data_IF_364991161412
#
_entry.id   IF_364991161412
#
_cell.length_a   1.000
_cell.length_b   1.000
_cell.length_c   1.000
_cell.angle_alpha   90.00
_cell.angle_beta   90.00
_cell.angle_gamma   90.00
#
_symmetry.space_group_name_H-M   'P 1'
#
loop_
_entity.id
_entity.type
_entity.pdbx_description
1 polymer ?
#
# COMPACT_ATOMS: atom_id res chain seq x y z
N UNK A 1 -39.33 -11.40 -3.19
CA UNK A 1 -38.13 -11.47 -4.01
C UNK A 1 -37.15 -12.24 -3.68
N UNK A 2 -36.52 -13.19 -4.57
CA UNK A 2 -35.83 -14.16 -4.46
C UNK A 2 -34.43 -13.50 -4.11
N UNK A 3 -33.52 -13.45 -2.46
CA UNK A 3 -32.08 -13.13 -2.17
C UNK A 3 -31.15 -13.40 -3.44
N UNK A 4 -30.06 -12.41 -4.06
CA UNK A 4 -29.23 -12.40 -4.82
C UNK A 4 -27.95 -13.65 -4.09
N UNK A 5 -28.09 -14.90 -4.32
CA UNK A 5 -26.64 -15.72 -3.89
C UNK A 5 -25.20 -14.91 -3.74
N UNK A 6 -24.94 -14.27 -4.24
CA UNK A 6 -23.97 -12.90 -3.93
C UNK A 6 -24.31 -12.34 -2.75
N UNK A 7 -25.46 -11.70 -2.38
CA UNK A 7 -26.07 -10.91 -1.27
C UNK A 7 -26.12 -11.95 0.01
N UNK A 8 -26.43 -12.83 0.07
CA UNK A 8 -26.36 -13.90 0.95
C UNK A 8 -25.21 -14.62 1.98
N UNK A 9 -24.30 -14.57 0.63
CA UNK A 9 -23.08 -14.48 0.89
C UNK A 9 -22.12 -13.58 1.76
N UNK A 10 -22.14 -12.84 1.36
CA UNK A 10 -21.60 -11.11 1.72
C UNK A 10 -22.82 -10.85 3.17
N UNK A 11 -23.25 -11.23 3.45
CA UNK A 11 -24.55 -11.04 4.45
C UNK A 11 -23.79 -12.28 5.61
N UNK A 12 -24.06 -13.20 5.35
CA UNK A 12 -23.03 -14.53 6.14
C UNK A 12 -21.75 -13.73 6.52
N UNK A 13 -20.87 -13.65 5.73
CA UNK A 13 -19.97 -13.20 5.65
C UNK A 13 -19.40 -12.17 6.72
N UNK A 14 -20.43 -10.80 6.53
CA UNK A 14 -20.31 -9.91 7.29
C UNK A 14 -21.04 -10.12 9.04
N UNK A 15 -21.66 -10.76 9.11
CA UNK A 15 -22.05 -11.32 10.51
C UNK A 15 -21.74 -12.48 11.12
N UNK A 16 -20.49 -12.50 10.51
CA UNK A 16 -19.17 -13.21 11.53
C UNK A 16 -18.74 -11.96 11.89
N UNK A 17 -18.30 -10.81 11.30
CA UNK A 17 -17.47 -9.94 11.40
C UNK A 17 -17.89 -8.89 13.15
N UNK A 18 -17.02 -8.89 13.71
CA UNK A 18 -17.82 -7.69 14.61
C UNK A 18 -17.99 -6.32 14.07
N UNK A 19 -18.83 -5.42 14.47
CA UNK A 19 -19.07 -4.59 13.48
C UNK A 19 -18.32 -3.16 14.26
N UNK A 20 -18.19 -3.39 15.29
CA UNK A 20 -17.30 -2.42 15.48
C UNK A 20 -16.03 -1.88 14.83
N UNK A 21 -15.48 -2.83 13.39
CA UNK A 21 -14.15 -2.99 12.73
C UNK A 21 -14.48 -1.70 12.06
N UNK A 22 -13.59 -1.08 10.99
CA UNK A 22 -13.55 0.02 10.01
C UNK A 22 -14.32 -1.11 8.98
N UNK A 23 -14.92 0.38 7.75
CA UNK A 23 -15.14 -0.61 6.61
C UNK A 23 -14.37 -1.02 5.89
N UNK A 24 -13.13 -0.62 5.78
CA UNK A 24 -12.11 -0.82 5.54
C UNK A 24 -11.49 -2.44 5.61
N UNK A 25 -11.67 -2.56 7.19
CA UNK A 25 -11.60 -4.11 7.48
C UNK A 25 -12.71 -5.03 7.04
N UNK A 26 -13.84 -4.53 6.88
CA UNK A 26 -15.23 -5.32 6.35
C UNK A 26 -14.72 -5.75 4.87
N UNK A 27 -14.40 -4.91 4.50
CA UNK A 27 -14.57 -5.00 2.65
C UNK A 27 -13.15 -6.27 2.23
N UNK A 28 -12.19 -5.92 2.95
CA UNK A 28 -10.75 -6.72 3.15
C UNK A 28 -11.06 -8.13 3.49
N UNK A 29 -12.30 -8.45 4.32
CA UNK A 29 -12.74 -9.55 4.68
C UNK A 29 -13.57 -10.33 3.65
N UNK A 30 -14.40 -9.07 2.92
CA UNK A 30 -15.18 -9.74 1.79
C UNK A 30 -14.48 -10.12 0.45
N UNK A 31 -13.12 -9.73 0.22
CA UNK A 31 -12.52 -9.53 -1.04
C UNK A 31 -11.65 -10.71 -1.72
N UNK A 32 -11.71 -11.87 -0.93
CA UNK A 32 -11.51 -12.99 -1.69
C UNK A 32 -12.88 -13.67 -2.69
N UNK A 33 -14.15 -13.29 -2.06
CA UNK A 33 -15.46 -13.56 -2.53
C UNK A 33 -15.58 -12.89 -3.63
N UNK A 34 -15.72 -11.39 -3.73
CA UNK A 34 -15.44 -10.64 -4.82
C UNK A 34 -14.67 -10.50 -5.89
N UNK A 35 -13.34 -11.20 -5.40
CA UNK A 35 -12.50 -11.42 -6.69
C UNK A 35 -12.72 -12.86 -7.31
N UNK A 36 -13.19 -13.55 -6.74
CA UNK A 36 -14.35 -14.73 -7.19
C UNK A 36 -15.26 -14.59 -8.22
N UNK A 37 -16.19 -13.41 -7.79
CA UNK A 37 -16.96 -12.95 -8.91
C UNK A 37 -16.53 -11.84 -10.35
N UNK A 38 -15.58 -11.07 -10.22
CA UNK A 38 -15.11 -10.68 -10.63
C UNK A 38 -13.97 -11.04 -11.85
N UNK A 39 -13.46 -12.52 -11.20
CA UNK A 39 -13.07 -13.20 -11.98
C UNK A 39 -13.70 -14.34 -13.39
N UNK A 40 -15.15 -14.29 -12.61
CA UNK A 40 -16.21 -14.59 -13.33
C UNK A 40 -16.87 -13.57 -14.43
N UNK A 41 -16.44 -12.59 -14.12
CA UNK A 41 -17.09 -10.88 -15.13
C UNK A 41 -18.09 -10.13 -14.31
N UNK A 42 -17.87 -10.41 -13.41
CA UNK A 42 -19.16 -9.30 -12.56
C UNK A 42 -18.83 -8.02 -12.99
N UNK A 43 -19.60 -7.52 -13.10
CA UNK A 43 -18.54 -5.89 -13.12
C UNK A 43 -18.69 -4.99 -11.51
N UNK A 44 -17.92 -4.33 -11.67
CA UNK A 44 -17.95 -3.58 -10.14
C UNK A 44 -19.49 -2.88 -9.65
N UNK A 45 -20.30 -2.53 -10.74
CA UNK A 45 -21.21 -2.17 -9.73
C UNK A 45 -22.41 -2.75 -9.44
N UNK A 46 -22.49 -4.08 -10.13
CA UNK A 46 -22.85 -4.83 -9.65
C UNK A 46 -22.52 -5.63 -8.42
N UNK A 47 -21.07 -5.55 -8.30
CA UNK A 47 -21.15 -6.12 -6.77
C UNK A 47 -21.30 -5.10 -5.85
N UNK A 48 -21.09 -3.70 -6.34
CA UNK A 48 -21.43 -2.50 -4.91
C UNK A 48 -22.84 -2.49 -4.83
N UNK A 49 -23.91 -2.60 -5.65
CA UNK A 49 -25.08 -2.81 -5.72
C UNK A 49 -25.78 -4.70 -4.51
N UNK A 50 -24.42 -5.36 -4.68
CA UNK A 50 -25.19 -6.05 -4.16
C UNK A 50 -24.15 -5.77 -2.24
N UNK A 51 -23.25 -5.63 -2.03
CA UNK A 51 -22.81 -5.40 -1.60
C UNK A 51 -24.01 -4.24 -0.18
N UNK A 52 -24.74 -3.10 -1.00
CA UNK A 52 -25.43 -2.14 -0.36
C UNK A 52 -26.75 -3.08 -0.23
N UNK A 53 -27.02 -4.09 -0.82
CA UNK A 53 -28.18 -4.98 -0.80
C UNK A 53 -28.04 -6.01 0.73
N UNK A 54 -26.58 -6.30 1.38
CA UNK A 54 -25.89 -7.14 2.19
C UNK A 54 -25.96 -5.92 3.54
N UNK A 55 -25.78 -4.57 3.71
CA UNK A 55 -26.31 -4.02 4.23
C UNK A 55 -24.71 -3.39 4.47
N UNK A 56 -23.69 -3.40 3.51
CA UNK A 56 -22.66 -2.63 3.80
C UNK A 56 -22.33 -1.51 2.10
N UNK A 57 -22.68 -0.62 2.44
CA UNK A 57 -23.16 0.61 1.74
C UNK A 57 -21.53 1.05 1.39
N UNK A 58 -20.97 1.28 0.27
CA UNK A 58 -19.63 2.27 0.73
C UNK A 58 -19.40 3.06 -0.53
N UNK A 59 -18.64 4.00 -1.01
CA UNK A 59 -18.32 4.76 -1.81
C UNK A 59 -17.25 4.03 -3.10
N UNK A 60 -17.70 3.95 -4.08
CA UNK A 60 -16.67 3.25 -5.21
C UNK A 60 -15.84 3.62 -4.64
N UNK A 61 -14.78 4.89 -4.83
CA UNK A 61 -13.27 5.35 -4.69
C UNK A 61 -13.04 4.36 -3.20
N UNK A 62 -13.53 4.61 -2.45
CA UNK A 62 -13.27 3.34 -1.09
C UNK A 62 -12.92 2.33 -1.16
N UNK A 63 -13.92 1.61 -1.86
CA UNK A 63 -13.70 0.22 -2.57
C UNK A 63 -12.90 0.31 -3.49
N UNK A 64 -12.31 0.59 -4.58
CA UNK A 64 -11.37 0.49 -5.57
C UNK A 64 -10.04 0.87 -4.72
N UNK A 65 -9.58 1.94 -4.15
CA UNK A 65 -8.55 1.61 -3.10
C UNK A 65 -8.31 0.68 -2.19
N UNK A 66 -9.47 0.36 -1.18
CA UNK A 66 -9.01 -0.90 -0.43
C UNK A 66 -8.77 -2.29 -1.44
N UNK A 67 -9.53 -2.43 -2.28
CA UNK A 67 -9.26 -3.59 -3.01
C UNK A 67 -8.03 -3.69 -4.01
N UNK A 68 -7.35 -2.31 -4.20
CA UNK A 68 -6.16 -2.30 -4.80
C UNK A 68 -5.19 -2.41 -3.95
N UNK A 69 -4.70 -1.65 -2.49
CA UNK A 69 -4.13 -2.26 -1.30
C UNK A 69 -4.08 -3.43 -1.17
N UNK A 70 -5.64 -4.32 -0.71
CA UNK A 70 -5.23 -5.67 -0.52
C UNK A 70 -4.78 -6.96 -1.79
N UNK A 71 -5.22 -6.08 -3.42
CA UNK A 71 -4.44 -7.20 -4.06
C UNK A 71 -2.65 -6.69 -3.96
N UNK A 72 -2.05 -5.76 -3.56
CA UNK A 72 -1.01 -5.12 -3.67
C UNK A 72 -0.35 -6.10 -2.61
N UNK A 73 -0.91 -5.92 -1.33
CA UNK A 73 -1.06 -6.70 -0.31
C UNK A 73 -0.24 -8.61 -0.25
N UNK A 74 -0.94 -8.80 -0.75
CA UNK A 74 -1.42 -10.33 -1.66
C UNK A 74 0.15 -10.55 -2.51
N UNK A 75 0.23 -9.86 -3.04
CA UNK A 75 1.44 -9.68 -4.08
C UNK A 75 2.70 -10.11 -3.09
N UNK A 76 2.55 -8.73 -2.37
CA UNK A 76 4.12 -8.94 -1.05
C UNK A 76 4.19 -10.48 -0.47
N UNK A 77 2.84 -10.71 0.17
CA UNK A 77 3.08 -11.98 0.90
C UNK A 77 3.51 -13.22 0.24
N UNK A 78 3.18 -13.32 -1.05
CA UNK A 78 3.31 -13.96 -1.82
C UNK A 78 5.09 -14.05 -2.36
N UNK A 79 5.59 -12.61 -2.53
CA UNK A 79 6.87 -12.61 -2.72
C UNK A 79 7.84 -12.59 -1.96
N UNK A 80 7.48 -13.01 -0.96
CA UNK A 80 8.33 -13.30 0.40
C UNK A 80 8.70 -14.73 0.43
N UNK A 81 9.65 -15.14 -0.02
CA UNK A 81 10.38 -16.37 0.18
C UNK A 81 10.60 -16.90 2.04
N UNK A 82 9.83 -18.03 2.53
CA UNK A 82 9.81 -18.30 3.76
C UNK A 82 11.38 -18.17 4.62
N UNK A 83 11.74 -17.19 5.16
CA UNK A 83 12.66 -17.14 5.35
C UNK A 83 13.22 -18.09 6.86
N UNK A 84 13.76 -19.07 6.51
CA UNK A 84 14.27 -19.75 7.65
C UNK A 84 14.88 -19.32 8.44
N UNK A 85 14.79 -19.29 9.90
CA UNK A 85 15.72 -18.59 11.17
C UNK A 85 16.96 -19.22 10.96
N UNK A 86 18.29 -17.91 10.37
CA UNK A 86 19.01 -18.34 10.60
C UNK A 86 19.37 -18.33 11.72
N UNK A 87 20.43 -18.67 12.48
CA UNK A 87 21.07 -18.19 14.04
C UNK A 87 21.80 -17.47 13.57
N UNK A 88 22.07 -16.70 15.18
CA UNK A 88 22.93 -15.09 15.42
C UNK A 88 24.53 -16.03 15.13
N UNK A 89 24.74 -14.81 14.26
CA UNK A 89 26.10 -14.50 14.54
C UNK A 89 26.25 -12.95 14.41
N UNK A 90 26.53 -12.86 15.82
CA UNK A 90 27.17 -11.27 16.08
C UNK A 90 28.60 -12.21 16.24
N UNK A 91 29.61 -11.65 15.91
CA UNK A 91 29.93 -10.32 15.69
C UNK A 91 30.53 -9.21 14.49
N UNK A 92 31.34 -7.80 14.48
CA UNK A 92 32.87 -7.38 14.92
C UNK A 92 32.03 -5.92 14.32
N UNK A 93 33.05 -5.37 15.07
CA UNK A 93 32.79 -3.63 15.40
C UNK A 93 34.05 -2.91 14.31
N UNK A 94 33.45 -1.72 13.51
CA UNK A 94 34.37 -0.26 13.23
C UNK A 94 35.72 -0.48 12.12
N UNK A 95 35.97 0.71 11.59
CA UNK A 95 35.68 1.93 11.75
C UNK A 95 35.38 2.83 10.45
N UNK A 96 34.74 3.80 10.52
CA UNK A 96 34.66 5.18 9.76
C UNK A 96 35.45 5.40 8.55
N UNK A 97 35.21 5.46 7.15
CA UNK A 97 35.62 6.66 6.47
C UNK A 97 37.08 7.30 5.97
N UNK A 98 37.16 8.24 4.88
CA UNK A 98 36.40 8.80 4.07
C UNK A 98 36.31 8.40 2.63
N UNK A 99 35.84 9.30 1.31
CA UNK A 99 37.10 9.33 0.37
C UNK A 99 36.65 10.85 0.02
N UNK A 100 37.79 11.64 -0.32
CA UNK A 100 38.34 12.75 -1.28
C UNK A 100 37.11 14.03 -1.30
N UNK A 101 37.18 14.94 -0.45
CA UNK A 101 36.82 16.54 -1.00
C UNK A 101 36.79 16.66 -2.46
N UNK A 102 35.41 17.11 -2.84
CA UNK A 102 35.57 18.13 -3.86
C UNK A 102 34.26 18.75 -3.31
N UNK A 103 34.66 20.30 -2.69
CA UNK A 103 33.20 20.94 -2.32
C UNK A 103 32.52 21.81 -3.32
N UNK A 104 31.82 21.17 -4.50
CA UNK A 104 30.88 22.09 -5.04
C UNK A 104 29.45 21.73 -3.54
N UNK A 105 29.55 22.98 -3.43
CA UNK A 105 28.41 23.53 -2.35
C UNK A 105 27.25 22.96 -2.74
N UNK A 106 26.90 21.84 -2.20
CA UNK A 106 25.28 21.63 -3.23
C UNK A 106 24.08 22.00 -2.41
N UNK A 107 23.79 23.15 -2.73
CA UNK A 107 23.01 23.73 -1.60
C UNK A 107 21.68 22.83 -1.41
N UNK A 108 21.20 21.56 -2.06
CA UNK A 108 20.39 20.39 -2.42
C UNK A 108 21.18 19.15 -1.64
N UNK A 109 20.83 18.89 -1.00
CA UNK A 109 21.03 17.57 0.31
C UNK A 109 20.36 16.64 -0.16
N UNK A 110 20.67 15.06 -0.79
CA UNK A 110 19.93 14.06 -0.84
C UNK A 110 18.89 14.22 -2.17
N UNK A 111 19.16 14.45 -2.91
CA UNK A 111 18.48 14.68 -4.50
C UNK A 111 18.88 13.31 -4.98
N UNK A 112 18.01 12.23 -5.60
CA UNK A 112 18.33 11.08 -5.86
C UNK A 112 18.33 11.36 -7.87
N UNK A 113 19.19 10.82 -8.18
CA UNK A 113 19.85 11.14 -9.83
C UNK A 113 18.72 10.24 -10.75
N UNK A 114 17.94 9.79 -10.66
CA UNK A 114 16.97 9.10 -10.73
C UNK A 114 15.48 9.11 -10.20
N UNK A 115 14.66 8.99 -10.94
CA UNK A 115 13.11 8.23 -10.13
C UNK A 115 12.62 6.95 -11.36
N UNK A 116 12.46 5.61 -10.08
CA UNK A 116 12.80 4.60 -10.66
C UNK A 116 11.54 3.71 -10.20
N UNK A 117 11.42 3.86 -8.91
CA UNK A 117 10.74 2.94 -8.05
C UNK A 117 9.79 4.24 -7.24
N UNK A 118 7.93 3.95 -6.75
CA UNK A 118 7.02 5.09 -6.05
C UNK A 118 8.36 5.19 -4.61
N UNK A 119 8.89 4.54 -4.34
CA UNK A 119 9.82 4.97 -2.77
C UNK A 119 10.70 6.51 -3.58
N UNK A 120 11.15 6.43 -4.57
CA UNK A 120 12.12 7.28 -4.49
C UNK A 120 11.32 8.76 -4.73
N UNK A 121 10.20 8.96 -4.67
CA UNK A 121 9.37 10.08 -4.63
C UNK A 121 9.15 10.54 -3.24
N UNK A 122 9.44 9.40 -1.91
CA UNK A 122 9.52 9.83 -0.79
C UNK A 122 10.85 10.71 -0.37
N UNK A 123 12.05 10.45 -0.98
CA UNK A 123 13.38 10.85 -0.80
C UNK A 123 13.58 11.79 -1.40
N UNK A 124 12.57 12.34 -2.43
CA UNK A 124 12.36 14.10 -2.75
C UNK A 124 11.42 14.66 -1.84
N UNK A 125 10.62 14.23 -1.08
CA UNK A 125 9.82 14.89 -0.46
C UNK A 125 10.80 15.64 0.90
N UNK A 126 11.50 14.48 1.14
CA UNK A 126 12.77 14.58 2.46
C UNK A 126 13.90 15.24 2.12
N UNK A 127 14.02 15.64 0.80
CA UNK A 127 15.29 16.48 0.47
C UNK A 127 15.04 17.12 1.56
N UNK A 128 16.28 17.90 1.57
CA UNK A 128 16.87 19.06 2.42
C UNK A 128 17.30 20.28 1.52
N UNK A 129 16.71 21.34 0.86
CA UNK A 129 17.39 22.49 0.32
C UNK A 129 17.68 23.67 1.33
N UNK A 130 18.84 23.97 1.63
CA UNK A 130 19.29 25.11 2.15
C UNK A 130 19.40 26.81 1.23
N UNK A 131 18.14 27.18 1.51
CA UNK A 131 17.42 27.99 0.61
C UNK A 131 18.89 29.60 1.26
N UNK A 132 19.60 29.41 1.84
CA UNK A 132 20.56 31.17 1.84
C UNK A 132 21.63 29.95 0.81
N UNK A 133 21.83 28.97 1.13
CA UNK A 133 22.85 28.66 0.24
C UNK A 133 22.79 28.83 -1.50
N UNK A 134 21.38 28.95 -1.24
CA UNK A 134 20.65 29.03 -3.31
C UNK A 134 20.73 30.63 -3.61
N UNK A 135 21.03 31.51 -2.64
CA UNK A 135 20.44 32.60 -2.88
C UNK A 135 21.69 33.30 -2.72
N UNK A 136 23.19 32.89 -2.10
CA UNK A 136 24.43 33.19 -2.69
C UNK A 136 24.80 32.58 -4.38
N UNK A 137 24.21 31.50 -4.51
CA UNK A 137 24.93 30.66 -5.83
C UNK A 137 23.95 31.83 -6.84
N UNK A 138 22.85 32.37 -6.44
CA UNK A 138 22.12 33.24 -7.72
C UNK A 138 22.73 34.46 -7.90
N UNK A 139 23.56 34.96 -7.61
CA UNK A 139 24.36 36.68 -7.27
C UNK A 139 26.21 36.23 -8.48
#
# INVERSE_FOLDING_TARGET
MTESAPVARYRAALAELDPRISIAAQLRALFPLIEAELAAGVPHAAVLDDLAAAGLSVQYSTYAITLYRWRKAQRCAAAKPAALPKPHAAPTTAPKAPPATVPALDAIQGRPRNIETPGDLRKIRDMRIDLEALRREGK
#
